data_IF_101158068957
#
_entry.id   IF_101158068957
#
_cell.length_a   1.000
_cell.length_b   1.000
_cell.length_c   1.000
_cell.angle_alpha   90.00
_cell.angle_beta   90.00
_cell.angle_gamma   90.00
#
_symmetry.space_group_name_H-M   'P 1'
#
loop_
_entity.id
_entity.type
_entity.pdbx_description
1 polymer ?
#
# COMPACT_ATOMS: atom_id res chain seq x y z
N UNK A 1 -20.56 4.09 45.06
CA UNK A 1 -20.07 4.22 44.06
C UNK A 1 -19.54 4.88 43.52
N UNK A 2 -18.46 4.95 43.64
CA UNK A 2 -17.28 5.88 42.61
C UNK A 2 -17.15 6.13 41.57
N UNK A 3 -18.04 6.73 40.02
CA UNK A 3 -17.76 6.44 39.00
C UNK A 3 -16.42 6.86 38.53
N UNK A 4 -15.87 5.99 38.22
CA UNK A 4 -13.79 5.56 37.55
C UNK A 4 -14.43 6.99 36.80
N UNK A 5 -13.89 8.02 37.00
CA UNK A 5 -13.45 8.92 35.98
C UNK A 5 -13.01 8.87 34.69
N UNK A 6 -11.53 7.41 34.78
CA UNK A 6 -10.63 7.50 34.21
C UNK A 6 -11.13 6.60 32.92
N UNK A 7 -12.37 6.19 32.66
CA UNK A 7 -12.67 6.05 31.59
C UNK A 7 -13.78 6.29 30.46
N UNK A 8 -13.75 7.65 31.05
CA UNK A 8 -13.76 9.22 30.34
C UNK A 8 -12.48 9.65 29.47
N UNK A 9 -11.33 9.57 29.95
CA UNK A 9 -10.48 10.54 30.06
C UNK A 9 -9.13 10.51 28.92
N UNK A 10 -9.20 9.54 27.88
CA UNK A 10 -8.18 8.66 26.90
C UNK A 10 -9.13 9.03 25.38
N UNK A 11 -10.48 8.10 25.31
CA UNK A 11 -11.16 8.23 25.01
C UNK A 11 -11.65 9.26 24.06
N UNK A 12 -11.86 9.99 24.95
CA UNK A 12 -12.90 11.38 24.73
C UNK A 12 -12.24 13.03 24.52
N UNK A 13 -10.46 12.60 25.40
CA UNK A 13 -9.52 13.95 24.62
C UNK A 13 -10.08 14.82 23.21
N UNK A 14 -10.18 15.59 23.87
CA UNK A 14 -10.26 16.50 22.31
C UNK A 14 -8.55 16.84 21.45
N UNK A 15 -8.39 16.24 20.90
CA UNK A 15 -6.82 16.64 20.39
C UNK A 15 -6.64 18.21 19.85
N UNK A 16 -5.64 18.69 20.58
CA UNK A 16 -5.22 19.82 20.63
C UNK A 16 -4.94 20.24 18.98
N UNK A 17 -4.66 21.75 18.61
CA UNK A 17 -4.39 21.81 17.12
C UNK A 17 -3.28 21.36 16.72
N UNK A 18 -2.05 21.27 17.58
CA UNK A 18 -0.85 20.48 17.34
C UNK A 18 -0.65 19.16 16.82
N UNK A 19 -1.41 18.17 17.75
CA UNK A 19 -2.03 17.18 17.29
C UNK A 19 -3.20 16.74 16.50
N UNK A 20 -3.86 17.38 15.88
CA UNK A 20 -4.69 17.08 14.49
C UNK A 20 -3.57 17.73 13.13
N UNK A 21 -2.90 18.22 13.47
CA UNK A 21 -2.03 18.74 12.34
C UNK A 21 -0.98 17.42 11.96
N UNK A 22 -0.31 17.15 13.20
CA UNK A 22 0.58 15.74 13.21
C UNK A 22 -0.63 14.69 12.75
N UNK A 23 -1.04 14.17 12.98
CA UNK A 23 -2.09 13.94 12.49
C UNK A 23 -2.64 13.75 10.71
N UNK A 24 -3.08 14.94 10.77
CA UNK A 24 -3.32 14.84 8.90
C UNK A 24 -1.84 14.79 8.36
N UNK A 25 -1.05 15.43 8.82
CA UNK A 25 0.32 15.34 8.16
C UNK A 25 0.69 14.04 8.10
N UNK A 26 0.75 13.03 8.90
CA UNK A 26 0.90 11.49 9.07
C UNK A 26 -0.15 10.87 7.89
N UNK A 27 -1.45 11.56 8.13
CA UNK A 27 -2.27 10.71 7.18
C UNK A 27 -1.76 10.89 5.63
N UNK A 28 -1.83 12.33 5.14
CA UNK A 28 -1.07 12.38 3.68
C UNK A 28 0.13 11.85 3.63
N UNK A 29 0.88 11.47 4.86
CA UNK A 29 2.10 10.72 4.10
C UNK A 29 1.53 9.14 3.95
N UNK A 30 1.13 8.93 4.59
CA UNK A 30 0.32 7.47 4.39
C UNK A 30 -0.49 7.29 3.14
N UNK A 31 -1.29 7.85 2.86
CA UNK A 31 -1.90 7.84 1.75
C UNK A 31 -1.02 7.99 0.91
N UNK A 32 0.25 8.55 0.49
CA UNK A 32 0.88 8.94 -0.88
C UNK A 32 2.06 7.50 -0.63
N UNK A 33 2.23 7.28 0.29
CA UNK A 33 3.47 5.68 0.78
C UNK A 33 2.76 4.54 0.34
N UNK A 34 1.48 4.27 0.21
CA UNK A 34 0.44 3.28 0.09
C UNK A 34 -0.09 3.41 -1.21
N UNK A 35 -0.16 4.56 -2.08
CA UNK A 35 -0.58 4.62 -3.32
C UNK A 35 0.87 4.76 -4.09
N UNK A 36 1.96 5.00 -3.87
CA UNK A 36 3.53 4.73 -4.56
C UNK A 36 3.41 3.15 -4.17
N UNK A 37 3.39 2.33 -3.21
CA UNK A 37 3.90 0.84 -3.31
C UNK A 37 2.31 0.28 -3.87
N UNK A 38 1.34 0.77 -4.82
CA UNK A 38 0.65 0.22 -5.46
C UNK A 38 0.65 -0.15 -6.77
N UNK A 39 1.21 1.41 -7.14
CA UNK A 39 2.02 2.15 -8.72
C UNK A 39 2.85 1.23 -9.05
N UNK A 40 3.77 1.03 -8.12
CA UNK A 40 5.04 0.24 -8.18
C UNK A 40 4.43 -1.28 -8.06
N UNK A 41 3.72 -2.01 -7.28
CA UNK A 41 3.24 -3.36 -7.71
C UNK A 41 2.37 -3.25 -8.65
N UNK A 42 1.88 -2.35 -9.47
CA UNK A 42 1.19 -2.84 -11.06
C UNK A 42 2.45 -2.48 -11.66
N UNK A 43 3.18 -2.18 -11.72
CA UNK A 43 4.51 -1.99 -12.77
C UNK A 43 4.66 -3.54 -13.07
N UNK A 44 5.28 -3.94 -11.96
CA UNK A 44 6.24 -5.32 -11.26
C UNK A 44 5.26 -6.33 -11.90
N UNK A 45 4.01 -6.39 -11.54
CA UNK A 45 2.96 -7.82 -11.43
C UNK A 45 2.74 -8.24 -12.65
N UNK A 46 2.99 -7.73 -13.88
CA UNK A 46 2.92 -8.51 -15.04
C UNK A 46 3.98 -9.38 -15.56
N UNK A 47 5.00 -9.13 -14.96
CA UNK A 47 7.00 -10.04 -14.72
C UNK A 47 6.47 -10.75 -13.90
N UNK A 48 5.90 -11.19 -12.82
CA UNK A 48 6.14 -12.46 -11.95
C UNK A 48 5.58 -13.77 -12.59
N UNK A 49 4.36 -13.98 -13.83
CA UNK A 49 3.67 -14.45 -13.84
C UNK A 49 4.84 -15.63 -15.13
N UNK A 50 5.49 -14.04 -16.01
CA UNK A 50 6.55 -14.83 -17.17
C UNK A 50 7.62 -15.50 -16.33
N UNK A 51 8.06 -14.71 -15.84
CA UNK A 51 9.57 -14.80 -14.15
C UNK A 51 9.42 -16.50 -13.80
N UNK A 52 8.01 -16.79 -13.45
CA UNK A 52 7.77 -18.04 -12.90
C UNK A 52 7.76 -18.93 -13.92
N UNK A 53 7.24 -18.67 -15.18
CA UNK A 53 7.27 -19.72 -16.22
C UNK A 53 9.10 -20.24 -16.62
N UNK A 54 9.60 -19.04 -16.78
CA UNK A 54 11.32 -19.04 -17.11
C UNK A 54 11.83 -20.26 -16.23
N UNK A 55 11.73 -19.67 -14.78
CA UNK A 55 12.44 -20.58 -14.04
C UNK A 55 11.96 -21.79 -13.53
N UNK A 56 10.61 -21.96 -13.93
CA UNK A 56 9.99 -23.52 -13.63
C UNK A 56 9.20 -23.77 -12.30
N UNK A 57 8.31 -22.28 -11.79
CA UNK A 57 8.27 -21.74 -10.44
C UNK A 57 6.64 -23.07 -10.59
N UNK A 58 6.37 -22.10 -11.85
CA UNK A 58 4.61 -22.84 -12.20
C UNK A 58 4.95 -23.92 -13.33
N UNK A 59 4.02 -24.64 -13.26
CA UNK A 59 3.96 -25.52 -14.17
C UNK A 59 2.71 -25.92 -14.82
N UNK A 60 2.84 -26.31 -16.04
CA UNK A 60 1.35 -26.48 -17.19
C UNK A 60 1.20 -27.70 -16.99
N UNK A 61 -0.27 -27.61 -16.27
CA UNK A 61 -0.93 -29.35 -15.62
C UNK A 61 -1.86 -29.73 -17.67
N UNK A 62 -1.92 -28.49 -18.43
CA UNK A 62 -2.23 -28.50 -19.45
C UNK A 62 -1.86 -27.79 -20.67
N UNK A 63 -1.73 -27.81 -21.94
CA UNK A 63 -1.27 -26.76 -22.69
C UNK A 63 -1.97 -25.43 -22.23
N UNK A 64 -0.81 -24.33 -22.04
CA UNK A 64 -1.64 -23.21 -22.09
C UNK A 64 -3.01 -23.18 -20.33
N UNK A 65 -2.73 -24.24 -19.91
CA UNK A 65 -3.69 -24.20 -18.66
C UNK A 65 -2.81 -24.74 -17.00
N UNK A 66 -3.18 -23.58 -16.11
CA UNK A 66 -1.97 -23.11 -14.89
C UNK A 66 -3.27 -23.62 -14.24
N UNK A 67 -2.79 -24.00 -13.07
CA UNK A 67 -3.76 -24.42 -11.73
C UNK A 67 -3.83 -23.19 -10.88
N UNK A 68 -5.15 -22.63 -10.90
CA UNK A 68 -5.43 -21.00 -10.50
C UNK A 68 -4.93 -21.08 -8.84
N UNK A 69 -4.84 -22.28 -7.95
CA UNK A 69 -4.43 -22.09 -6.52
C UNK A 69 -2.93 -21.54 -6.80
N UNK A 70 -1.95 -22.66 -7.75
CA UNK A 70 -0.51 -21.93 -7.78
C UNK A 70 -0.38 -20.72 -7.98
N UNK A 71 -1.12 -20.29 -9.02
CA UNK A 71 -1.26 -19.00 -9.63
C UNK A 71 -1.20 -18.04 -8.76
N UNK A 72 -2.78 -18.10 -7.67
CA UNK A 72 -2.62 -17.41 -6.60
C UNK A 72 -1.68 -17.35 -5.10
N UNK A 73 -1.20 -18.58 -5.25
CA UNK A 73 -0.08 -18.85 -4.32
C UNK A 73 1.22 -17.89 -4.99
N UNK A 74 1.68 -18.14 -5.94
CA UNK A 74 3.01 -17.19 -6.44
C UNK A 74 2.47 -15.89 -6.33
N UNK A 75 1.47 -15.25 -6.58
CA UNK A 75 1.38 -14.12 -6.76
C UNK A 75 0.95 -13.43 -4.66
N UNK A 76 0.71 -13.84 -4.53
CA UNK A 76 0.50 -14.19 -2.53
C UNK A 76 2.29 -13.82 -2.49
N UNK A 77 3.22 -14.66 -2.69
CA UNK A 77 4.50 -14.92 -2.26
C UNK A 77 5.59 -14.07 -2.72
N UNK A 78 4.69 -13.53 -3.80
CA UNK A 78 5.75 -12.32 -4.62
C UNK A 78 5.12 -11.09 -3.66
N UNK A 79 3.49 -10.71 -3.82
CA UNK A 79 3.59 -9.75 -3.02
C UNK A 79 4.04 -9.68 -1.17
N UNK A 80 4.28 -10.78 -0.92
CA UNK A 80 4.55 -10.44 0.63
C UNK A 80 6.57 -10.24 0.83
N UNK A 81 6.98 -10.78 -0.33
CA UNK A 81 8.59 -10.51 -0.79
C UNK A 81 8.16 -8.78 -1.52
N UNK A 82 7.70 -8.39 -2.43
CA UNK A 82 7.77 -7.06 -2.60
C UNK A 82 7.41 -6.05 -1.72
N UNK A 83 6.12 -6.60 -0.27
CA UNK A 83 6.15 -5.44 0.68
C UNK A 83 6.97 -5.36 1.19
N UNK A 84 7.87 -6.30 1.57
CA UNK A 84 8.90 -6.48 2.61
C UNK A 84 10.13 -5.33 2.41
N UNK A 85 10.19 -5.74 0.68
CA UNK A 85 11.49 -4.82 0.36
C UNK A 85 11.15 -3.35 0.11
N UNK A 86 9.31 -3.16 -0.29
CA UNK A 86 9.36 -1.67 -0.56
C UNK A 86 8.93 -0.86 0.88
N UNK A 87 8.57 -1.62 1.94
CA UNK A 87 8.25 -0.80 3.18
C UNK A 87 9.58 -0.64 3.63
N UNK A 88 11.26 -1.63 3.73
CA UNK A 88 11.93 -1.67 4.16
C UNK A 88 12.88 -0.05 3.64
N UNK A 89 12.70 -0.07 1.89
CA UNK A 89 13.42 0.66 1.22
C UNK A 89 12.87 2.31 1.55
N UNK A 90 11.23 2.51 2.09
CA UNK A 90 10.48 3.37 2.06
C UNK A 90 9.99 4.18 3.19
N UNK A 91 9.84 3.27 4.81
CA UNK A 91 9.28 3.02 5.68
C UNK A 91 9.99 4.64 6.17
N UNK A 92 11.06 5.54 5.89
CA UNK A 92 11.59 6.38 6.68
C UNK A 92 11.64 7.94 5.68
N UNK A 93 11.19 7.61 4.63
CA UNK A 93 10.93 8.65 3.36
C UNK A 93 10.17 9.14 3.80
N UNK A 94 10.40 10.64 3.70
CA UNK A 94 9.32 11.66 3.48
C UNK A 94 8.61 12.08 3.00
N UNK A 95 7.51 13.05 2.98
CA UNK A 95 6.71 13.08 2.32
C UNK A 95 6.95 13.62 0.58
N UNK A 96 8.11 14.51 0.88
CA UNK A 96 8.65 14.69 -0.46
C UNK A 96 9.45 14.01 -0.79
N UNK A 97 10.34 13.10 -0.50
CA UNK A 97 10.87 12.19 -1.10
C UNK A 97 10.61 11.14 -2.01
N UNK A 98 8.92 10.85 -0.94
CA UNK A 98 7.66 9.82 -1.97
C UNK A 98 7.27 10.85 -3.30
N UNK A 99 7.10 11.70 -3.03
CA UNK A 99 6.13 12.57 -4.16
C UNK A 99 7.47 12.72 -5.04
N UNK A 100 8.83 13.10 -4.95
CA UNK A 100 9.71 12.99 -6.09
C UNK A 100 9.87 11.94 -6.51
N UNK A 101 9.84 10.31 -6.15
CA UNK A 101 9.90 9.26 -6.45
C UNK A 101 8.87 9.37 -7.58
N UNK A 102 7.26 9.36 -7.03
CA UNK A 102 6.26 9.20 -7.79
C UNK A 102 6.29 9.90 -9.34
N UNK A 103 6.90 11.48 -8.93
CA UNK A 103 6.96 12.21 -10.03
C UNK A 103 8.09 11.63 -10.84
N UNK A 104 9.35 11.14 -10.77
CA UNK A 104 10.28 10.80 -11.70
C UNK A 104 10.02 9.49 -12.39
N UNK A 105 9.56 8.71 -11.39
CA UNK A 105 9.04 6.70 -11.88
C UNK A 105 7.63 7.01 -12.63
N UNK A 106 6.70 7.95 -11.76
CA UNK A 106 5.03 7.50 -12.70
C UNK A 106 4.90 9.29 -13.55
N UNK A 107 5.61 9.96 -13.66
CA UNK A 107 4.88 11.28 -13.78
C UNK A 107 3.58 12.35 -12.91
N UNK A 108 3.69 11.14 -11.72
CA UNK A 108 2.46 11.70 -11.28
C UNK A 108 2.91 12.53 -9.86
N UNK A 109 1.84 13.54 -9.78
CA UNK A 109 1.63 14.96 -8.83
C UNK A 109 1.27 14.10 -7.39
N UNK A 110 1.42 14.84 -6.46
CA UNK A 110 1.11 15.04 -4.97
C UNK A 110 -0.80 14.92 -4.90
N UNK A 111 -1.13 15.80 -6.00
CA UNK A 111 -2.43 16.25 -5.81
C UNK A 111 -3.24 14.82 -6.67
N UNK A 112 -2.48 14.05 -7.72
CA UNK A 112 -2.63 12.99 -8.56
C UNK A 112 -2.72 11.37 -7.64
N UNK A 113 -2.16 11.66 -6.18
CA UNK A 113 -1.81 10.53 -5.71
C UNK A 113 -2.38 10.22 -4.54
N UNK A 114 -2.99 11.92 -3.81
CA UNK A 114 -4.27 11.69 -2.95
C UNK A 114 -5.69 11.03 -3.93
N UNK A 115 -5.80 11.85 -4.95
CA UNK A 115 -6.62 11.31 -6.01
C UNK A 115 -6.76 9.92 -5.59
N UNK A 116 -5.56 9.70 -6.48
CA UNK A 116 -5.58 8.00 -6.80
C UNK A 116 -6.20 7.39 -5.19
N UNK A 117 -5.37 7.47 -4.19
CA UNK A 117 -6.00 6.80 -3.00
C UNK A 117 -7.28 7.10 -2.62
N UNK A 118 -8.22 8.36 -2.45
CA UNK A 118 -9.67 8.38 -2.33
C UNK A 118 -10.48 7.14 -2.68
N UNK A 119 -9.75 7.10 -4.87
CA UNK A 119 -10.73 6.20 -5.52
C UNK A 119 -10.50 5.06 -5.28
N UNK A 120 -9.29 4.58 -4.66
CA UNK A 120 -8.92 3.25 -4.21
C UNK A 120 -9.85 2.69 -2.68
N UNK A 121 -9.18 3.85 -1.95
CA UNK A 121 -10.56 3.78 -0.77
C UNK A 121 -11.86 3.42 -0.94
N UNK A 122 -12.23 4.50 -1.91
CA UNK A 122 -13.78 4.39 -2.69
C UNK A 122 -14.45 2.70 -2.42
N UNK A 123 -13.18 2.33 -3.38
CA UNK A 123 -13.73 1.08 -4.49
C UNK A 123 -13.42 -0.17 -3.26
N UNK A 124 -12.43 0.49 -2.13
CA UNK A 124 -12.61 -0.98 -1.16
C UNK A 124 -13.92 -0.97 -0.37
N UNK A 125 -14.16 0.17 0.49
CA UNK A 125 -15.64 0.85 1.11
C UNK A 125 -17.10 0.30 -0.06
N UNK A 126 -17.06 0.47 -1.26
CA UNK A 126 -18.24 -0.35 -1.36
C UNK A 126 -18.36 -1.71 -2.14
N UNK A 127 -17.32 -2.43 -1.90
CA UNK A 127 -17.49 -4.14 -1.69
C UNK A 127 -17.61 -4.39 -0.64
#
# INVERSE_FOLDING_TARGET
>A
MAIKQSALSSKFQVLTLKQREEKASFRRWQAVFYTVRFLQWEQIKGHIFREALEFGTLSQYAPGEYDPDEVKQLYAEAWEEFKAEFDAGFVHATLEELVEYAHKHFGTSLEDLLELNAQRSAARFSR
#
